data_IF_393701290959
#
_entry.id   IF_393701290959
#
_cell.length_a   1.000
_cell.length_b   1.000
_cell.length_c   1.000
_cell.angle_alpha   90.00
_cell.angle_beta   90.00
_cell.angle_gamma   90.00
#
_symmetry.space_group_name_H-M   'P 1'
#
loop_
_entity.id
_entity.type
_entity.pdbx_description
1 polymer ?
#
# COMPACT_ATOMS: atom_id res chain seq x y z
N UNK A 1 3.12 5.36 27.04
CA UNK A 1 3.25 5.78 25.11
C UNK A 1 2.86 4.41 25.02
N UNK A 2 2.09 4.53 23.62
CA UNK A 2 1.75 3.71 23.29
C UNK A 2 2.94 3.36 21.89
N UNK A 3 3.10 1.51 21.36
CA UNK A 3 4.29 1.53 20.86
C UNK A 3 3.58 0.58 19.57
N UNK A 4 3.73 1.26 18.55
CA UNK A 4 2.85 0.58 17.01
C UNK A 4 4.20 0.12 16.21
N UNK A 5 3.99 -1.16 15.77
CA UNK A 5 4.68 -1.49 14.60
C UNK A 5 4.43 -1.59 13.50
N UNK A 6 4.04 -1.07 12.16
CA UNK A 6 4.17 -1.77 10.79
C UNK A 6 4.88 -2.06 10.20
N UNK A 7 4.61 -3.11 9.38
CA UNK A 7 5.34 -4.11 8.61
C UNK A 7 4.62 -4.03 7.05
N UNK A 8 5.53 -3.30 6.51
CA UNK A 8 5.49 -3.36 4.96
C UNK A 8 6.47 -3.46 3.68
N UNK A 9 6.91 -4.46 3.48
CA UNK A 9 7.51 -4.89 2.72
C UNK A 9 7.50 -5.32 1.40
N UNK A 10 8.13 -4.81 0.07
CA UNK A 10 7.88 -5.08 -0.92
C UNK A 10 8.75 -4.07 -1.78
N UNK A 11 9.20 -4.13 -2.92
CA UNK A 11 10.04 -3.19 -3.94
C UNK A 11 9.15 -1.98 -4.75
N UNK A 12 7.56 -1.82 -4.06
CA UNK A 12 7.13 -1.41 -5.13
C UNK A 12 6.19 -0.06 -3.69
N UNK A 13 6.19 1.03 -4.04
CA UNK A 13 6.35 2.63 -2.83
C UNK A 13 4.87 2.33 -2.52
N UNK A 14 4.06 1.28 -2.85
CA UNK A 14 2.17 1.11 -2.62
C UNK A 14 2.23 0.59 -0.55
N UNK A 15 3.56 -0.10 -0.73
CA UNK A 15 3.37 -0.67 0.66
C UNK A 15 3.98 0.04 1.83
N UNK A 16 4.75 0.62 1.21
CA UNK A 16 5.25 2.07 2.26
C UNK A 16 4.27 3.30 2.58
N UNK A 17 3.52 3.46 1.93
CA UNK A 17 2.21 4.34 1.60
C UNK A 17 1.09 3.98 2.62
N UNK A 18 0.57 2.15 2.16
CA UNK A 18 -0.12 1.61 3.18
C UNK A 18 0.05 2.33 4.74
N UNK A 19 1.73 1.83 5.30
CA UNK A 19 1.69 2.23 6.41
C UNK A 19 1.82 3.29 7.19
N UNK A 20 2.44 4.70 6.38
CA UNK A 20 2.55 6.16 6.54
C UNK A 20 0.35 6.07 6.30
N UNK A 21 -0.17 5.95 5.68
CA UNK A 21 -1.68 6.11 5.53
C UNK A 21 -2.23 5.96 7.39
N UNK A 22 -2.02 4.79 7.19
CA UNK A 22 -2.07 4.49 9.17
C UNK A 22 -1.88 5.13 10.13
N UNK A 23 -0.27 5.42 10.11
CA UNK A 23 0.20 6.38 10.65
C UNK A 23 -0.47 7.47 10.60
N UNK A 24 -0.73 8.06 9.77
CA UNK A 24 -1.52 9.24 9.58
C UNK A 24 -2.83 9.19 10.00
N UNK A 25 -3.94 8.43 10.23
CA UNK A 25 -4.82 7.96 10.45
C UNK A 25 -4.87 7.64 12.09
N UNK A 26 -3.59 7.13 12.80
CA UNK A 26 -3.75 6.96 14.27
C UNK A 26 -3.81 8.84 14.73
N UNK A 27 -3.18 9.40 14.13
CA UNK A 27 -2.70 10.81 14.75
C UNK A 27 -3.87 11.68 14.41
N UNK A 28 -4.99 11.35 13.71
CA UNK A 28 -6.64 11.47 14.14
C UNK A 28 -7.41 10.67 15.14
N UNK A 29 -7.28 9.66 15.13
CA UNK A 29 -7.71 9.23 16.00
C UNK A 29 -7.33 8.81 17.54
N UNK A 30 -6.03 8.53 17.35
CA UNK A 30 -5.70 8.34 18.89
C UNK A 30 -5.14 9.15 19.24
N UNK A 31 -5.81 9.63 20.72
CA UNK A 31 -5.66 10.80 21.76
C UNK A 31 -4.36 10.54 22.64
N UNK A 32 -3.93 9.47 22.86
CA UNK A 32 -3.06 9.10 23.88
C UNK A 32 -1.36 9.24 23.49
N UNK A 33 0.04 9.63 23.57
CA UNK A 33 1.35 9.75 23.24
C UNK A 33 1.41 8.81 22.31
N UNK A 34 1.84 7.98 21.41
CA UNK A 34 2.43 7.48 20.73
C UNK A 34 3.48 6.82 19.51
N UNK A 35 4.47 6.14 19.67
CA UNK A 35 5.14 6.02 18.52
C UNK A 35 5.40 5.50 17.31
N UNK A 36 5.57 5.55 16.59
CA UNK A 36 4.81 4.20 15.19
C UNK A 36 6.22 4.35 14.55
N UNK A 37 6.58 3.06 14.30
CA UNK A 37 7.93 2.27 13.73
C UNK A 37 6.91 1.86 12.53
N UNK A 38 7.63 2.43 11.15
CA UNK A 38 6.96 1.72 9.91
C UNK A 38 8.49 0.90 9.46
N UNK A 39 8.58 -0.39 9.35
CA UNK A 39 9.58 -1.49 9.53
C UNK A 39 9.30 -1.65 7.59
N UNK A 40 10.27 -1.27 6.21
CA UNK A 40 10.16 -1.22 5.37
C UNK A 40 11.37 -1.47 4.73
N UNK A 41 11.77 -2.10 3.85
CA UNK A 41 12.67 -3.26 2.70
C UNK A 41 12.64 -1.65 1.74
N UNK A 42 12.03 -0.66 1.70
CA UNK A 42 12.17 0.57 0.67
C UNK A 42 12.73 1.48 1.01
N UNK A 43 13.80 2.57 0.72
CA UNK A 43 14.62 3.30 1.17
C UNK A 43 14.03 4.51 0.38
N UNK A 44 13.28 5.20 0.94
CA UNK A 44 12.37 6.67 0.54
C UNK A 44 12.60 7.67 1.09
N UNK A 45 13.04 8.55 0.67
CA UNK A 45 12.76 10.12 1.41
C UNK A 45 11.59 10.49 1.44
N UNK A 46 11.00 10.64 3.14
CA UNK A 46 9.63 10.99 3.29
C UNK A 46 9.59 12.61 3.93
N UNK A 47 9.04 13.89 2.68
CA UNK A 47 9.10 15.08 2.98
C UNK A 47 8.01 15.26 4.13
N UNK A 48 7.42 14.68 4.64
CA UNK A 48 6.20 14.71 5.60
C UNK A 48 6.22 14.43 6.69
N UNK A 49 7.13 13.67 7.87
CA UNK A 49 7.29 13.31 8.95
C UNK A 49 7.72 14.03 10.33
N UNK A 50 7.15 13.63 11.11
CA UNK A 50 7.26 14.22 12.48
C UNK A 50 7.79 13.30 13.72
N UNK A 51 7.82 13.47 14.75
CA UNK A 51 9.01 12.49 15.85
C UNK A 51 7.91 11.36 16.27
N UNK A 52 6.39 11.32 15.89
CA UNK A 52 6.05 10.72 16.09
C UNK A 52 5.86 9.01 14.99
N UNK A 53 6.89 9.23 14.24
CA UNK A 53 7.35 8.39 13.14
C UNK A 53 8.54 7.99 12.88
N UNK A 54 9.17 6.78 13.39
CA UNK A 54 10.36 6.60 12.73
C UNK A 54 10.32 5.34 11.39
N UNK A 55 10.90 5.57 10.45
CA UNK A 55 11.42 4.68 9.10
C UNK A 55 11.90 4.20 9.60
N UNK A 56 11.95 2.69 9.07
CA UNK A 56 13.13 1.79 9.98
C UNK A 56 13.37 0.90 8.37
N UNK A 57 14.61 1.08 8.15
CA UNK A 57 14.89 0.37 7.03
C UNK A 57 15.37 -1.31 7.35
N UNK A 58 14.65 -1.93 7.18
CA UNK A 58 14.77 -4.00 7.24
C UNK A 58 14.88 -4.68 5.95
N UNK A 59 15.99 -5.12 6.01
CA UNK A 59 15.41 -6.15 4.95
C UNK A 59 15.11 -7.55 5.20
N UNK A 60 14.01 -7.89 4.54
CA UNK A 60 13.28 -9.28 4.82
C UNK A 60 14.27 -10.25 4.81
N UNK A 61 14.95 -11.07 5.84
CA UNK A 61 15.36 -12.34 5.58
C UNK A 61 14.78 -13.65 5.37
N UNK A 62 13.77 -14.03 4.46
CA UNK A 62 13.09 -14.62 4.19
C UNK A 62 13.33 -15.77 4.89
N UNK A 63 14.25 -16.10 4.52
CA UNK A 63 14.80 -17.73 4.80
C UNK A 63 15.94 -18.33 5.88
N UNK A 64 16.22 -17.01 6.69
CA UNK A 64 16.72 -17.07 7.97
C UNK A 64 14.98 -16.92 9.19
N UNK A 65 14.10 -16.36 8.49
CA UNK A 65 12.84 -16.64 9.35
C UNK A 65 12.36 -17.96 9.25
N UNK A 66 12.54 -18.44 8.28
CA UNK A 66 11.71 -19.97 8.66
C UNK A 66 12.55 -20.53 9.10
N UNK A 67 13.87 -20.47 9.74
CA UNK A 67 14.97 -21.23 10.83
C UNK A 67 14.02 -20.94 12.29
N UNK A 68 12.89 -19.74 12.42
CA UNK A 68 12.91 -19.09 14.08
C UNK A 68 13.76 -18.61 14.24
N UNK A 69 15.06 -18.12 13.17
CA UNK A 69 15.83 -17.23 13.56
C UNK A 69 15.37 -16.06 14.11
N UNK A 70 16.07 -16.14 15.54
CA UNK A 70 16.22 -15.37 16.38
C UNK A 70 17.40 -13.84 16.30
N UNK A 71 17.88 -14.67 15.42
CA UNK A 71 19.18 -13.41 15.02
C UNK A 71 18.62 -12.47 13.27
N UNK A 72 17.28 -12.45 13.57
CA UNK A 72 17.59 -11.94 12.31
C UNK A 72 16.88 -10.19 12.45
N UNK A 73 16.83 -9.40 11.96
CA UNK A 73 16.95 -8.20 12.26
C UNK A 73 15.74 -7.50 12.50
N UNK A 74 14.97 -8.02 12.16
CA UNK A 74 13.34 -8.06 11.96
C UNK A 74 12.97 -8.55 13.56
N UNK A 75 13.23 -9.64 13.84
CA UNK A 75 13.39 -10.59 15.36
C UNK A 75 14.18 -9.23 16.34
N UNK A 76 15.08 -9.16 16.32
CA UNK A 76 15.73 -8.36 17.33
C UNK A 76 14.78 -7.11 17.41
N UNK A 77 14.43 -6.43 16.39
CA UNK A 77 14.01 -4.58 16.64
C UNK A 77 12.77 -4.59 16.80
N UNK A 78 11.99 -6.04 16.39
CA UNK A 78 10.54 -5.70 17.51
C UNK A 78 10.77 -6.32 18.86
N UNK A 79 11.83 -7.12 19.37
CA UNK A 79 12.22 -7.65 20.62
C UNK A 79 12.45 -6.15 21.37
N UNK A 80 13.58 -5.39 20.94
CA UNK A 80 14.20 -4.26 21.33
C UNK A 80 12.88 -3.20 21.61
N UNK A 81 11.86 -2.66 20.61
CA UNK A 81 10.87 -1.60 20.63
C UNK A 81 9.89 -2.20 21.46
N UNK A 82 9.82 -3.59 21.93
CA UNK A 82 8.71 -4.55 22.59
C UNK A 82 7.48 -3.85 22.40
N UNK A 83 6.34 -3.86 21.29
CA UNK A 83 5.30 -3.18 20.91
C UNK A 83 3.97 -4.21 21.61
N UNK A 84 3.25 -2.72 21.65
CA UNK A 84 1.92 -2.88 21.81
C UNK A 84 0.85 -3.52 21.33
N UNK A 85 1.15 -2.86 19.69
CA UNK A 85 0.35 -3.47 18.31
C UNK A 85 1.77 -3.53 17.30
N UNK A 86 0.96 -4.86 16.85
CA UNK A 86 2.45 -5.36 14.99
C UNK A 86 1.14 -5.62 14.02
N UNK A 87 0.99 -4.30 12.89
CA UNK A 87 0.35 -4.61 11.63
C UNK A 87 0.98 -5.04 10.98
N UNK A 88 0.41 -5.94 10.04
CA UNK A 88 1.57 -6.64 9.22
C UNK A 88 0.51 -6.49 7.40
N UNK A 89 1.51 -6.32 6.87
CA UNK A 89 0.63 -6.03 5.33
C UNK A 89 0.57 -7.45 4.26
N UNK A 90 0.51 -7.21 3.33
CA UNK A 90 0.52 -8.68 2.28
C UNK A 90 1.33 -9.72 3.25
N UNK A 91 2.32 -9.44 3.09
CA UNK A 91 3.95 -10.50 3.35
C UNK A 91 3.50 -10.86 5.00
N UNK A 92 3.04 -11.86 4.93
CA UNK A 92 2.36 -12.39 6.42
C UNK A 92 3.59 -13.27 6.80
N UNK A 93 4.36 -14.28 5.96
CA UNK A 93 4.97 -15.15 6.01
C UNK A 93 6.78 -14.58 6.84
N UNK A 94 7.12 -13.78 6.35
CA UNK A 94 8.36 -13.03 7.60
C UNK A 94 8.36 -13.10 9.32
N UNK A 95 6.66 -12.61 9.89
CA UNK A 95 6.40 -12.86 11.11
C UNK A 95 6.37 -14.41 11.84
N UNK A 96 5.24 -14.75 10.78
CA UNK A 96 4.46 -15.71 11.31
C UNK A 96 5.38 -17.21 12.44
N UNK A 97 6.75 -16.97 12.04
CA UNK A 97 7.13 -18.18 12.63
C UNK A 97 7.35 -17.51 14.28
N UNK A 98 7.46 -16.03 14.86
CA UNK A 98 7.89 -15.46 16.05
C UNK A 98 6.70 -14.72 16.54
N UNK A 99 5.49 -14.59 16.01
CA UNK A 99 4.18 -13.55 16.44
C UNK A 99 3.76 -13.92 17.86
N UNK A 100 3.62 -14.98 17.82
CA UNK A 100 3.03 -15.90 19.51
C UNK A 100 3.94 -15.44 20.32
N UNK A 101 5.43 -15.14 20.34
CA UNK A 101 6.61 -14.67 21.30
C UNK A 101 6.71 -13.46 22.38
N UNK A 102 5.61 -12.32 21.19
CA UNK A 102 5.55 -11.27 21.89
C UNK A 102 4.26 -11.18 22.36
N UNK A 103 3.82 -10.32 23.13
CA UNK A 103 2.89 -9.74 24.14
C UNK A 103 1.38 -9.01 23.52
N UNK A 104 2.42 -8.39 22.34
CA UNK A 104 1.55 -7.88 21.33
C UNK A 104 0.19 -7.77 20.66
N UNK A 105 -0.60 -6.37 20.37
CA UNK A 105 -1.92 -7.13 19.96
C UNK A 105 -1.64 -7.28 18.22
N UNK A 106 -1.95 -7.87 17.00
CA UNK A 106 -1.31 -8.65 15.81
C UNK A 106 -2.69 -8.24 14.97
N UNK A 107 -2.70 -7.51 13.65
CA UNK A 107 -3.44 -7.23 13.07
C UNK A 107 -2.50 -7.49 11.69
N UNK A 108 -3.44 -8.15 10.58
CA UNK A 108 -2.91 -8.49 9.54
C UNK A 108 -3.83 -7.74 8.37
N UNK A 109 -3.45 -7.07 7.49
CA UNK A 109 -4.37 -6.74 6.08
C UNK A 109 -3.55 -7.00 4.78
N UNK A 110 -4.61 -7.43 3.88
CA UNK A 110 -4.27 -7.77 2.69
C UNK A 110 -5.03 -7.16 1.38
N UNK A 111 -4.98 -7.13 0.40
CA UNK A 111 -5.89 -7.17 -0.94
C UNK A 111 -5.91 -8.77 -1.64
N UNK A 112 -6.37 -8.83 -2.41
CA UNK A 112 -6.57 -10.17 -3.06
C UNK A 112 -5.14 -10.57 -3.72
N UNK A 113 -4.80 -12.09 -3.14
CA UNK A 113 -3.41 -12.52 -3.33
C UNK A 113 -4.06 -14.08 -3.82
N UNK A 114 -3.47 -14.53 -4.64
CA UNK A 114 -4.26 -15.89 -5.68
C UNK A 114 -3.79 -16.63 -4.07
N UNK A 115 -4.31 -18.40 -4.27
CA UNK A 115 -4.29 -19.27 -3.12
C UNK A 115 -2.57 -19.72 -3.12
N UNK A 116 -1.73 -19.48 -3.60
CA UNK A 116 -0.51 -20.05 -3.79
C UNK A 116 0.25 -18.93 -2.75
N UNK A 117 -0.22 -17.70 -2.44
CA UNK A 117 0.32 -16.52 -1.54
C UNK A 117 -0.34 -17.03 0.55
N UNK A 118 -1.06 -17.78 0.47
CA UNK A 118 -0.99 -18.04 1.93
C UNK A 118 -1.00 -19.92 2.22
N UNK A 119 0.32 -19.86 1.03
CA UNK A 119 1.25 -21.70 1.13
C UNK A 119 2.77 -21.05 1.23
N UNK A 120 3.46 -21.70 2.12
CA UNK A 120 5.06 -21.62 1.48
C UNK A 120 5.13 -23.60 1.38
N UNK A 121 6.30 -23.13 0.33
CA UNK A 121 6.81 -24.66 0.00
C UNK A 121 7.44 -24.86 0.80
N UNK A 122 7.53 -26.28 1.08
CA UNK A 122 8.50 -27.02 2.29
C UNK A 122 9.63 -26.65 2.52
N UNK A 123 9.99 -26.59 3.79
CA UNK A 123 10.96 -25.70 4.00
C UNK A 123 11.98 -26.93 4.54
N UNK A 124 13.31 -26.28 4.54
CA UNK A 124 13.99 -27.68 5.19
C UNK A 124 14.14 -28.32 6.15
N UNK A 125 13.27 -28.27 6.94
CA UNK A 125 12.80 -28.95 8.34
C UNK A 125 10.86 -29.88 8.14
N UNK A 126 10.73 -29.43 6.79
CA UNK A 126 9.66 -30.33 5.66
C UNK A 126 8.33 -30.19 6.06
N UNK A 127 8.19 -28.72 6.82
CA UNK A 127 7.03 -28.07 7.38
C UNK A 127 6.32 -27.00 6.18
N UNK A 128 5.44 -27.80 5.72
CA UNK A 128 4.72 -26.56 4.77
C UNK A 128 4.10 -25.53 5.42
N UNK A 129 3.76 -24.35 5.80
CA UNK A 129 3.13 -23.16 6.40
C UNK A 129 2.41 -22.62 5.39
N UNK A 130 0.66 -22.63 5.97
CA UNK A 130 -0.22 -21.78 5.30
C UNK A 130 -0.43 -20.08 6.55
N UNK A 131 -0.97 -19.83 5.60
CA UNK A 131 -1.48 -18.17 5.88
C UNK A 131 -2.64 -18.85 6.91
N UNK A 132 -3.18 -18.44 8.18
CA UNK A 132 -4.49 -18.63 9.04
C UNK A 132 -4.31 -17.75 9.69
N UNK A 133 -5.92 -17.30 9.78
CA UNK A 133 -6.72 -15.97 9.93
C UNK A 133 -6.30 -16.35 11.73
N UNK A 134 -6.41 -17.18 12.56
CA UNK A 134 -6.32 -17.31 13.98
C UNK A 134 -5.45 -16.85 14.57
N UNK A 135 -4.26 -16.73 13.70
CA UNK A 135 -2.88 -16.74 14.35
C UNK A 135 -2.95 -15.04 14.66
N UNK A 136 -3.78 -14.27 14.24
CA UNK A 136 -3.60 -13.01 14.21
C UNK A 136 -5.53 -12.30 15.03
N UNK A 137 -4.88 -11.21 15.89
CA UNK A 137 -6.32 -10.66 16.50
C UNK A 137 -7.34 -9.91 15.86
N UNK A 138 -6.82 -9.40 14.57
CA UNK A 138 -7.63 -8.82 13.73
C UNK A 138 -6.83 -8.72 12.29
N UNK A 139 -7.50 -10.01 11.69
CA UNK A 139 -7.15 -10.46 9.94
C UNK A 139 -8.11 -9.59 9.21
N UNK A 140 -8.08 -8.86 7.97
CA UNK A 140 -8.48 -8.10 7.31
C UNK A 140 -8.07 -8.32 6.07
N UNK A 141 -9.45 -8.35 5.03
CA UNK A 141 -9.18 -7.79 3.51
C UNK A 141 -9.57 -6.99 2.76
N UNK A 142 -8.84 -6.22 2.08
CA UNK A 142 -9.41 -4.91 1.62
C UNK A 142 -9.73 -4.46 0.04
N UNK A 143 -10.02 -5.78 -0.40
CA UNK A 143 -10.47 -5.55 -1.65
C UNK A 143 -12.17 -6.16 -1.90
N UNK A 144 -13.31 -5.36 -2.16
CA UNK A 144 -14.61 -5.17 -2.25
C UNK A 144 -15.20 -6.57 -2.68
N UNK A 145 -14.34 -7.37 -3.10
CA UNK A 145 -14.91 -8.47 -3.94
C UNK A 145 -14.16 -10.08 -3.38
N UNK A 146 -13.60 -9.39 -2.23
CA UNK A 146 -12.43 -10.85 -2.18
C UNK A 146 -12.63 -11.37 -0.51
N UNK A 147 -12.80 -11.98 -0.70
CA UNK A 147 -13.23 -12.78 0.71
C UNK A 147 -12.27 -14.03 1.27
N UNK A 148 -11.72 -13.89 2.03
CA UNK A 148 -10.87 -15.02 2.83
C UNK A 148 -11.36 -15.20 4.47
N UNK A 149 -11.71 -16.66 4.33
CA UNK A 149 -12.21 -17.58 5.94
C UNK A 149 -11.27 -17.02 6.67
N UNK A 150 -12.41 -16.89 8.15
CA UNK A 150 -11.79 -15.91 9.13
C UNK A 150 -11.48 -14.45 9.01
N UNK A 151 -11.42 -13.60 8.00
CA UNK A 151 -10.73 -12.21 7.71
C UNK A 151 -12.06 -11.58 7.77
N UNK A 152 -11.64 -10.27 8.41
CA UNK A 152 -13.02 -9.65 8.14
C UNK A 152 -13.00 -8.50 6.52
N UNK A 153 -13.67 -8.54 5.96
CA UNK A 153 -13.23 -7.70 4.74
C UNK A 153 -14.08 -6.53 5.30
N UNK A 154 -13.50 -5.53 4.72
CA UNK A 154 -13.11 -3.85 5.13
C UNK A 154 -12.67 -3.00 3.60
N UNK A 155 -13.83 -1.86 3.11
CA UNK A 155 -13.61 -1.45 2.12
C UNK A 155 -11.96 -0.92 2.27
N UNK A 156 -11.12 -0.35 1.05
CA UNK A 156 -10.18 -0.05 0.58
C UNK A 156 -9.24 1.14 1.21
N UNK A 157 -8.17 0.65 1.30
CA UNK A 157 -7.09 1.63 1.98
C UNK A 157 -6.33 2.54 1.46
N UNK A 158 -6.93 3.38 0.79
CA UNK A 158 -6.23 4.61 -0.24
C UNK A 158 -5.14 5.34 0.65
N UNK A 159 -4.48 5.41 -0.14
CA UNK A 159 -3.11 6.20 0.55
C UNK A 159 -3.11 7.84 0.46
N UNK A 160 -4.01 8.16 1.31
CA UNK A 160 -4.43 9.47 1.58
C UNK A 160 -5.78 10.03 2.43
N UNK A 161 -5.19 10.75 3.21
CA UNK A 161 -6.16 11.77 4.36
C UNK A 161 -6.59 12.47 3.37
N UNK A 162 -7.79 13.26 3.79
CA UNK A 162 -8.54 14.11 2.63
C UNK A 162 -7.86 15.46 3.43
N UNK A 163 -7.04 15.77 4.29
CA UNK A 163 -6.05 16.69 4.94
C UNK A 163 -4.95 17.12 4.19
N UNK A 164 -4.48 16.16 2.99
CA UNK A 164 -3.51 16.39 2.51
C UNK A 164 -3.39 16.26 1.22
N UNK A 165 -4.66 16.62 0.67
CA UNK A 165 -4.99 16.77 -0.68
C UNK A 165 -4.24 18.31 -1.00
N UNK A 166 -3.13 18.28 -2.32
CA UNK A 166 -2.63 19.56 -2.97
C UNK A 166 -3.60 19.87 -3.74
N UNK A 167 -3.41 21.35 -3.86
CA UNK A 167 -4.29 21.74 -4.72
C UNK A 167 -4.34 21.39 -6.66
N UNK A 168 -5.35 21.09 -7.58
CA UNK A 168 -4.59 21.03 -8.95
C UNK A 168 -3.73 21.41 -9.53
N UNK A 169 -3.99 23.06 -9.21
CA UNK A 169 -2.90 23.99 -10.55
C UNK A 169 -1.29 23.06 -9.99
N UNK A 170 -0.79 22.22 -8.71
CA UNK A 170 0.43 22.56 -8.37
C UNK A 170 0.98 20.91 -9.41
N UNK A 171 0.60 20.24 -9.07
CA UNK A 171 0.61 19.13 -10.63
C UNK A 171 0.31 19.75 -12.26
N UNK A 172 -0.53 20.56 -11.93
CA UNK A 172 -0.86 20.96 -13.79
C UNK A 172 0.58 22.10 -14.02
N UNK A 173 1.18 22.83 -13.14
CA UNK A 173 2.54 23.32 -12.67
C UNK A 173 3.60 22.93 -13.06
N UNK A 174 3.67 21.62 -12.06
CA UNK A 174 4.98 20.83 -12.47
C UNK A 174 5.11 19.96 -13.68
N UNK A 175 3.76 19.54 -14.55
CA UNK A 175 4.23 18.66 -15.47
C UNK A 175 3.60 19.87 -16.58
N UNK A 176 3.82 20.94 -16.27
CA UNK A 176 3.77 22.21 -17.55
C UNK A 176 2.73 21.56 -18.59
N UNK A 177 1.47 21.42 -18.12
CA UNK A 177 0.12 21.14 -18.45
C UNK A 177 -0.35 22.93 -19.01
N UNK A 178 -0.68 23.24 -20.51
CA UNK A 178 -1.31 24.10 -20.69
C UNK A 178 -2.76 24.95 -20.21
N UNK A 179 -2.68 26.20 -19.89
CA UNK A 179 -4.48 26.13 -18.85
C UNK A 179 -5.37 25.85 -20.11
N UNK A 180 -5.66 25.93 -21.43
CA UNK A 180 -6.29 25.65 -22.26
C UNK A 180 -6.40 24.26 -22.77
N UNK A 181 -6.02 23.41 -21.47
CA UNK A 181 -5.82 21.59 -22.38
C UNK A 181 -6.11 21.10 -20.81
N UNK A 182 -7.05 19.76 -21.11
CA UNK A 182 -7.24 18.62 -20.12
C UNK A 182 -5.62 17.68 -19.36
N UNK A 183 -5.49 17.94 -18.58
CA UNK A 183 -4.48 16.75 -17.87
C UNK A 183 -4.89 15.37 -18.56
N UNK A 184 -4.71 14.45 -19.46
CA UNK A 184 -4.11 12.64 -19.47
C UNK A 184 -2.86 12.41 -18.95
N UNK A 185 -3.13 11.61 -17.62
CA UNK A 185 -1.59 11.27 -17.17
C UNK A 185 -1.84 9.89 -17.10
N UNK A 186 -0.19 9.18 -17.57
CA UNK A 186 -0.30 7.99 -17.73
C UNK A 186 0.77 7.69 -16.34
N UNK A 187 0.44 7.40 -15.14
CA UNK A 187 0.80 6.80 -14.44
C UNK A 187 1.10 5.45 -13.99
N UNK A 188 2.51 5.00 -14.07
CA UNK A 188 2.55 3.65 -14.21
C UNK A 188 4.44 3.14 -13.61
N UNK A 189 4.39 2.83 -12.57
CA UNK A 189 5.49 1.95 -11.81
C UNK A 189 5.92 0.71 -12.20
N UNK A 190 6.37 0.40 -13.38
CA UNK A 190 6.18 -1.22 -14.11
C UNK A 190 7.71 -1.39 -14.27
N UNK A 191 7.87 -2.37 -15.62
CA UNK A 191 8.85 -2.83 -15.89
C UNK A 191 9.37 -1.74 -17.10
N UNK A 192 10.69 -1.36 -17.52
CA UNK A 192 10.86 -0.98 -18.77
C UNK A 192 10.39 -1.65 -20.21
N UNK A 193 9.60 -0.70 -20.58
CA UNK A 193 9.21 -0.39 -22.02
C UNK A 193 7.56 -0.58 -21.87
N UNK A 194 7.12 -0.64 -20.59
CA UNK A 194 5.67 -0.22 -20.72
C UNK A 194 4.73 0.55 -20.60
N UNK A 195 5.62 1.81 -20.19
CA UNK A 195 4.80 2.82 -20.25
C UNK A 195 4.68 3.65 -21.88
N UNK A 196 6.00 3.15 -22.53
CA UNK A 196 5.85 3.09 -23.97
C UNK A 196 4.48 2.26 -25.08
N UNK A 197 4.35 0.99 -24.34
CA UNK A 197 3.31 0.30 -24.94
C UNK A 197 1.92 1.12 -24.23
N UNK A 198 1.82 1.48 -22.62
CA UNK A 198 0.54 1.67 -22.51
C UNK A 198 0.24 3.54 -23.53
N UNK A 199 1.16 4.28 -23.47
CA UNK A 199 1.10 5.25 -24.54
C UNK A 199 0.84 5.19 -26.24
N UNK A 200 1.57 4.70 -26.58
CA UNK A 200 1.18 4.16 -27.66
C UNK A 200 -0.91 3.18 -28.34
N UNK A 201 -1.04 2.92 -27.45
CA UNK A 201 -2.38 2.04 -26.91
C UNK A 201 -3.08 3.50 -26.46
N UNK A 202 -2.28 4.56 -26.03
CA UNK A 202 -3.69 5.37 -25.57
C UNK A 202 -4.23 5.98 -26.87
N UNK A 203 -5.74 6.07 -27.11
CA UNK A 203 -6.37 6.76 -28.28
C UNK A 203 -6.47 8.04 -27.86
N UNK A 204 -6.12 9.35 -27.22
CA UNK A 204 -6.11 10.39 -26.50
C UNK A 204 -5.88 11.51 -27.87
N UNK A 205 -7.34 12.29 -27.57
CA UNK A 205 -7.29 13.48 -28.66
C UNK A 205 -6.03 14.35 -28.09
N UNK A 206 -4.93 14.73 -28.83
CA UNK A 206 -4.18 15.84 -28.88
C UNK A 206 -4.64 17.02 -29.15
N UNK A 207 -5.92 17.32 -29.32
CA UNK A 207 -6.44 19.04 -29.66
C UNK A 207 -7.31 19.42 -28.30
N UNK A 208 -7.88 17.83 -27.51
CA UNK A 208 -8.07 18.53 -25.70
C UNK A 208 -7.48 18.08 -24.79
N UNK A 209 -6.42 17.28 -24.98
CA UNK A 209 -5.86 16.52 -23.70
C UNK A 209 -3.78 16.94 -24.28
N UNK A 210 -3.72 17.70 -22.75
CA UNK A 210 -1.90 17.49 -22.78
C UNK A 210 -1.65 16.09 -22.12
N UNK A 211 -0.96 15.57 -23.19
CA UNK A 211 -0.41 13.64 -22.35
C UNK A 211 0.55 14.41 -21.70
N UNK A 212 0.91 13.69 -20.24
CA UNK A 212 1.69 13.47 -19.55
C UNK A 212 2.26 12.14 -19.06
N UNK A 213 3.30 11.36 -18.56
CA UNK A 213 3.67 10.14 -18.00
C UNK A 213 4.25 10.68 -17.02
N UNK A 214 4.01 9.77 -15.78
CA UNK A 214 5.43 9.80 -14.42
C UNK A 214 5.44 8.38 -14.12
N UNK A 215 6.98 8.19 -13.86
CA UNK A 215 7.16 6.95 -12.98
C UNK A 215 8.25 7.29 -12.26
N UNK A 216 8.74 6.66 -11.40
CA UNK A 216 9.45 6.03 -10.24
C UNK A 216 11.40 6.87 -10.54
N UNK A 217 11.12 6.30 -12.07
CA UNK A 217 12.68 6.48 -12.39
C UNK A 217 12.87 7.94 -12.76
N UNK A 218 11.94 9.10 -12.82
CA UNK A 218 12.21 10.41 -13.74
C UNK A 218 12.28 11.59 -12.49
N UNK A 219 13.23 12.78 -12.43
CA UNK A 219 13.26 13.89 -11.26
C UNK A 219 12.01 14.23 -11.17
N UNK A 220 11.08 14.20 -12.43
CA UNK A 220 10.02 15.17 -12.29
C UNK A 220 8.99 14.25 -11.79
N UNK A 221 8.79 13.82 -11.09
CA UNK A 221 7.35 12.26 -11.03
C UNK A 221 8.14 12.30 -9.16
N UNK A 222 9.56 12.48 -9.04
CA UNK A 222 9.55 12.57 -7.60
C UNK A 222 9.19 13.54 -6.82
N UNK A 223 8.84 14.84 -7.70
CA UNK A 223 8.04 16.16 -7.14
C UNK A 223 6.83 15.72 -6.88
N UNK A 224 6.37 15.16 -7.40
CA UNK A 224 4.66 14.40 -7.30
C UNK A 224 4.48 13.43 -6.44
N UNK A 225 5.22 12.83 -6.06
CA UNK A 225 5.26 11.58 -5.04
C UNK A 225 4.95 11.81 -3.49
N UNK A 226 4.31 11.18 -3.31
CA UNK A 226 3.03 10.02 -3.53
C UNK A 226 1.95 10.75 -4.69
N UNK A 227 2.16 10.39 -5.85
CA UNK A 227 0.77 10.76 -6.48
C UNK A 227 -0.45 11.03 -6.37
N UNK A 228 -1.44 10.46 -4.92
CA UNK A 228 -2.32 10.83 -4.33
C UNK A 228 -2.79 11.75 -3.92
N UNK A 229 -1.62 12.57 -3.28
CA UNK A 229 -1.48 13.80 -2.96
C UNK A 229 -2.35 15.05 -4.30
N UNK A 230 -2.18 14.47 -5.10
CA UNK A 230 -2.24 15.76 -6.63
C UNK A 230 -3.41 15.19 -7.41
N UNK A 231 -3.58 14.03 -7.10
CA UNK A 231 -4.70 13.55 -8.34
C UNK A 231 -6.04 14.49 -8.42
N UNK A 232 -6.33 15.45 -7.79
CA UNK A 232 -7.30 15.99 -8.18
C UNK A 232 -7.14 17.35 -9.54
N UNK A 233 -6.26 17.28 -9.89
CA UNK A 233 -5.44 17.90 -11.09
C UNK A 233 -5.78 17.22 -11.81
N UNK A 234 -5.98 15.59 -12.38
CA UNK A 234 -5.57 14.68 -13.58
C UNK A 234 -6.79 15.07 -14.15
N UNK A 235 -7.23 15.24 -15.56
CA UNK A 235 -8.64 15.12 -15.94
C UNK A 235 -8.86 13.44 -16.53
N UNK A 236 -7.72 12.97 -17.08
CA UNK A 236 -7.71 11.57 -16.90
C UNK A 236 -6.68 10.66 -16.80
N UNK A 237 -7.04 9.79 -16.23
CA UNK A 237 -5.76 8.89 -15.53
C UNK A 237 -5.40 7.71 -16.73
N UNK A 238 -4.53 7.00 -16.63
CA UNK A 238 -4.20 5.89 -17.71
C UNK A 238 -3.01 5.28 -16.48
N UNK A 239 -3.23 3.79 -16.65
CA UNK A 239 -2.47 3.31 -16.50
C UNK A 239 -2.94 1.55 -15.84
N UNK A 240 -2.10 0.96 -14.64
CA UNK A 240 -2.35 -0.64 -14.74
C UNK A 240 -3.71 -0.29 -13.50
N UNK A 241 -3.95 -1.65 -13.20
CA UNK A 241 -5.14 -1.97 -12.33
C UNK A 241 -4.01 -2.54 -10.46
N UNK A 242 -3.06 -1.42 -10.49
CA UNK A 242 -2.50 -1.45 -9.55
C UNK A 242 -3.19 -1.50 -8.11
N UNK A 243 -3.16 -1.80 -7.09
CA UNK A 243 -4.30 -1.58 -5.91
C UNK A 243 -4.46 -0.07 -5.31
N UNK A 244 -3.21 0.80 -5.59
CA UNK A 244 -3.64 2.31 -4.43
C UNK A 244 -4.01 2.96 -6.20
N UNK A 245 -3.15 2.76 -7.16
CA UNK A 245 -3.50 3.65 -8.29
C UNK A 245 -5.20 3.23 -8.84
N UNK A 246 -5.54 1.78 -8.53
CA UNK A 246 -6.81 1.34 -9.61
C UNK A 246 -8.25 2.16 -7.82
N UNK A 247 -7.59 2.06 -6.72
CA UNK A 247 -9.06 2.60 -5.65
C UNK A 247 -8.85 4.37 -5.63
N UNK A 248 -7.74 4.89 -5.78
CA UNK A 248 -7.28 6.53 -5.85
C UNK A 248 -8.30 7.12 -7.18
N UNK A 249 -7.73 6.35 -8.01
CA UNK A 249 -8.85 7.04 -9.22
C UNK A 249 -10.06 7.08 -9.30
N UNK A 250 -10.52 6.15 -8.17
CA UNK A 250 -11.82 5.72 -7.92
C UNK A 250 -12.52 6.66 -7.04
N UNK A 251 -11.37 6.85 -6.30
CA UNK A 251 -12.19 8.09 -4.98
C UNK A 251 -12.18 9.29 -5.37
N UNK A 252 -11.25 9.62 -6.31
CA UNK A 252 -11.30 11.12 -6.71
C UNK A 252 -12.48 11.48 -7.86
N UNK A 253 -12.88 9.96 -8.62
CA UNK A 253 -13.88 9.89 -9.68
C UNK A 253 -13.09 10.57 -11.20
N UNK A 254 -11.84 10.13 -10.70
CA UNK A 254 -11.39 10.40 -12.15
C UNK A 254 -11.61 9.29 -13.43
N UNK A 255 -12.30 10.00 -14.46
CA UNK A 255 -11.98 8.99 -16.17
C UNK A 255 -10.64 8.16 -15.92
N UNK A 256 -10.78 6.80 -16.17
CA UNK A 256 -9.55 6.32 -15.91
C UNK A 256 -9.47 5.02 -17.39
N UNK A 257 -8.22 5.36 -17.95
CA UNK A 257 -7.91 3.86 -18.87
C UNK A 257 -7.41 2.95 -17.86
N UNK A 258 -8.11 1.87 -17.97
CA UNK A 258 -7.38 0.99 -17.14
C UNK A 258 -7.09 -0.31 -17.92
N UNK A 259 -5.26 -0.64 -18.01
CA UNK A 259 -4.36 -1.58 -18.94
C UNK A 259 -4.08 -2.40 -17.68
N UNK A 260 -4.60 -3.43 -17.41
CA UNK A 260 -4.18 -4.74 -16.31
C UNK A 260 -2.82 -5.22 -16.58
N UNK A 261 -2.10 -5.30 -15.77
CA UNK A 261 -0.73 -5.91 -16.40
C UNK A 261 -0.43 -7.27 -15.52
N UNK A 262 0.22 -8.17 -15.55
CA UNK A 262 0.84 -9.59 -15.41
C UNK A 262 1.73 -9.10 -14.19
N UNK A 263 1.15 -9.18 -12.57
CA UNK A 263 2.12 -9.01 -11.51
C UNK A 263 2.07 -10.21 -10.81
N UNK A 264 3.45 -10.64 -10.41
CA UNK A 264 3.31 -11.65 -8.69
C UNK A 264 3.17 -10.71 -7.75
N UNK A 265 2.14 -11.51 -7.53
CA UNK A 265 1.80 -10.81 -5.60
C UNK A 265 0.57 -9.08 -6.14
N UNK A 266 0.17 -9.03 -7.09
CA UNK A 266 -0.86 -7.85 -7.41
C UNK A 266 -1.52 -7.99 -8.77
N UNK A 267 -3.00 -9.06 -8.49
CA UNK A 267 -3.42 -9.34 -9.69
C UNK A 267 -4.39 -8.54 -9.94
N UNK A 268 -3.81 -7.51 -11.08
CA UNK A 268 -4.43 -6.33 -11.60
C UNK A 268 -5.72 -6.65 -12.59
N UNK A 269 -5.73 -7.82 -12.87
CA UNK A 269 -6.73 -8.23 -14.32
C UNK A 269 -7.91 -8.80 -13.69
N UNK A 270 -7.64 -9.88 -12.44
CA UNK A 270 -8.95 -9.57 -11.37
C UNK A 270 -9.33 -8.34 -10.64
N UNK A 271 -8.73 -7.51 -10.57
CA UNK A 271 -9.00 -6.13 -9.67
C UNK A 271 -9.85 -5.83 -11.01
N UNK A 272 -9.71 -5.38 -12.11
CA UNK A 272 -10.50 -4.86 -13.12
C UNK A 272 -11.48 -5.50 -13.59
N UNK A 273 -11.87 -7.04 -13.98
CA UNK A 273 -12.63 -8.02 -13.54
C UNK A 273 -13.83 -7.54 -12.71
N UNK A 274 -13.34 -7.53 -11.23
CA UNK A 274 -14.27 -7.76 -10.61
C UNK A 274 -14.23 -6.67 -9.78
N UNK A 275 -13.82 -5.31 -9.69
CA UNK A 275 -14.02 -4.22 -8.59
C UNK A 275 -14.24 -3.16 -10.19
N UNK A 276 -13.57 -3.23 -10.81
CA UNK A 276 -14.41 -2.10 -11.75
C UNK A 276 -15.71 -0.76 -11.49
N UNK A 277 -16.51 -1.85 -11.37
CA UNK A 277 -17.94 -1.05 -10.29
C UNK A 277 -17.71 -0.83 -9.20
N UNK A 278 -16.81 -0.89 -8.81
CA UNK A 278 -16.85 -0.52 -7.06
C UNK A 278 -17.07 1.17 -6.80
N UNK A 279 -17.42 1.44 -6.06
CA UNK A 279 -17.91 2.87 -6.02
C UNK A 279 -17.74 4.05 -5.07
N UNK A 280 -17.39 2.59 -3.94
CA UNK A 280 -16.78 2.98 -1.97
C UNK A 280 -18.03 2.26 -1.49
N UNK A 281 -17.58 2.47 0.05
CA UNK A 281 -16.63 3.58 0.41
C UNK A 281 -15.19 3.43 0.08
N UNK A 282 -14.55 4.45 0.29
CA UNK A 282 -13.23 4.07 0.68
C UNK A 282 -12.70 5.03 1.69
N UNK A 283 -12.64 4.45 2.81
CA UNK A 283 -12.41 4.45 4.17
C UNK A 283 -11.78 3.60 5.05
N UNK A 284 -11.16 2.39 4.38
CA UNK A 284 -10.60 1.45 4.98
C UNK A 284 -9.76 1.71 6.24
N UNK A 285 -8.94 2.75 5.67
CA UNK A 285 -8.07 3.36 6.69
C UNK A 285 -8.42 3.62 8.37
N UNK A 286 -9.67 4.52 8.34
CA UNK A 286 -10.30 4.62 8.96
C UNK A 286 -10.90 3.31 9.78
N UNK A 287 -11.65 2.86 8.91
CA UNK A 287 -11.91 1.47 9.91
C UNK A 287 -10.94 0.53 10.58
N UNK A 288 -10.17 0.12 9.65
CA UNK A 288 -9.09 -0.36 10.31
C UNK A 288 -8.64 -0.10 11.87
N UNK A 289 -7.97 1.38 11.59
CA UNK A 289 -7.69 2.10 12.87
C UNK A 289 -8.71 1.88 14.04
N UNK A 290 -9.96 2.53 13.97
CA UNK A 290 -10.82 2.08 15.02
C UNK A 290 -11.00 0.66 15.08
N UNK A 291 -10.72 -0.14 14.27
CA UNK A 291 -10.67 -1.38 15.29
C UNK A 291 -9.36 -1.79 15.63
N UNK A 292 -8.55 -1.52 15.27
CA UNK A 292 -7.30 -1.56 15.92
C UNK A 292 -7.05 -1.20 17.11
N UNK A 293 -7.78 0.20 17.61
CA UNK A 293 -7.47 1.13 18.61
C UNK A 293 -8.67 0.28 19.56
N UNK A 294 -9.60 -0.67 19.14
CA UNK A 294 -10.33 -1.18 20.03
C UNK A 294 -9.91 -2.53 20.62
N UNK A 295 -8.53 -3.22 20.00
CA UNK A 295 -7.75 -3.98 20.75
C UNK A 295 -7.12 -3.65 21.95
N UNK A 296 -6.21 -2.30 21.94
CA UNK A 296 -5.57 -1.60 22.75
C UNK A 296 -6.46 -1.21 24.19
#
# INVERSE_FOLDING_TARGET
MIKIASLHFGSGGGHIFGGLTLWQTFKIYLKEPFHYSLLTDSVIELPFVDETLEVIPIVAEPEKMWGRDRETMLYQYLKHIDPDLIIVDNIWFPVKPFLHEFSAKTAIYFWFLPQQWFQTPPLDDGISHSFQAEDYDLPCTIDPHFHQDGCLNIPPVINIHQSNLQPPEIIRSVLEVPDNKKLALVAHNGHEGEIEDILKNADIDPDEYCLRSISSFDDVSKKLFPLSHYMSGIDLAIGGCGYHFFYETKFYKIPTIYIPQPRIGNEQHWRFEHCIDYEGPFNGADILVEKLLALL
#
